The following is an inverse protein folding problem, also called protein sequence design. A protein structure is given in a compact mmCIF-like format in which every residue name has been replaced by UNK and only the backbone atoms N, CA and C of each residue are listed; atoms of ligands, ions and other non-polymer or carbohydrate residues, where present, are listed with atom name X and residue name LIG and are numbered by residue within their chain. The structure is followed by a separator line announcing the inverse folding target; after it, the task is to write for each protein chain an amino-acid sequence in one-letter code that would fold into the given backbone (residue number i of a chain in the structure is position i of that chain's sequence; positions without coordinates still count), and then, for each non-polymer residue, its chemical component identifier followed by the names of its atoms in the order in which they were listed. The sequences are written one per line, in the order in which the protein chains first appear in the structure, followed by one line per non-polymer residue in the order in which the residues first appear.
data_IF_868053616970
#
_entry.id   IF_868053616970
#
_cell.length_a   1.000
_cell.length_b   1.000
_cell.length_c   1.000
_cell.angle_alpha   90.00
_cell.angle_beta   90.00
_cell.angle_gamma   90.00
#
_symmetry.space_group_name_H-M   'P 1'
#
loop_
_entity.id
_entity.type
_entity.pdbx_description
1 polymer ?
#
# COMPACT_ATOMS: atom_id res chain seq x y z
N UNK A 1 40.46 -11.93 35.45
CA UNK A 1 39.42 -12.48 35.15
C UNK A 1 38.71 -11.66 34.60
N UNK A 2 38.26 -11.52 33.16
CA UNK A 2 38.46 -10.44 32.42
C UNK A 2 37.66 -11.26 31.07
N UNK A 3 36.40 -11.80 30.34
CA UNK A 3 35.77 -12.06 29.11
C UNK A 3 35.86 -10.93 28.56
N UNK A 4 35.86 -10.69 27.37
CA UNK A 4 35.87 -9.49 26.50
C UNK A 4 34.55 -10.08 25.53
N UNK A 5 33.54 -9.98 25.29
CA UNK A 5 32.68 -10.21 24.22
C UNK A 5 33.33 -9.48 22.77
N UNK A 6 33.68 -10.11 21.96
CA UNK A 6 33.74 -9.50 20.70
C UNK A 6 31.64 -9.94 19.67
N UNK A 7 32.20 -8.14 19.34
CA UNK A 7 30.83 -8.18 18.12
C UNK A 7 31.31 -9.48 17.01
N UNK A 8 29.74 -10.00 16.79
CA UNK A 8 29.28 -10.93 15.84
C UNK A 8 28.84 -10.28 15.10
N UNK A 9 29.45 -9.14 13.92
CA UNK A 9 28.85 -8.55 12.94
C UNK A 9 28.68 -9.34 11.82
N UNK A 10 27.75 -9.92 11.52
CA UNK A 10 27.64 -10.99 10.34
C UNK A 10 27.09 -10.35 9.17
N UNK A 11 28.42 -10.15 8.31
CA UNK A 11 28.40 -9.77 7.45
C UNK A 11 27.51 -10.41 6.17
N UNK A 12 26.60 -10.29 5.77
CA UNK A 12 25.65 -10.64 4.65
C UNK A 12 26.45 -9.83 3.59
N UNK A 13 27.60 -10.51 2.77
CA UNK A 13 28.19 -10.29 1.42
C UNK A 13 26.89 -10.91 0.88
N UNK A 14 25.96 -10.61 0.36
CA UNK A 14 25.07 -11.38 -0.94
C UNK A 14 25.82 -11.85 -1.92
N UNK A 15 25.94 -12.73 -2.52
CA UNK A 15 26.49 -13.61 -3.22
C UNK A 15 25.72 -13.06 -4.42
N UNK A 16 25.28 -12.10 -5.36
CA UNK A 16 24.68 -11.68 -5.95
C UNK A 16 25.01 -12.50 -7.51
N UNK A 17 24.73 -13.79 -7.67
CA UNK A 17 25.19 -14.59 -8.78
C UNK A 17 24.78 -13.36 -9.92
N UNK A 18 25.07 -13.47 -10.94
CA UNK A 18 24.95 -12.88 -11.97
C UNK A 18 23.81 -13.23 -13.30
N UNK A 19 22.72 -13.27 -12.60
CA UNK A 19 21.32 -13.23 -12.92
C UNK A 19 21.62 -12.42 -13.86
N UNK A 20 21.03 -12.75 -15.19
CA UNK A 20 20.90 -11.73 -16.82
C UNK A 20 19.33 -11.61 -16.32
N UNK A 21 19.10 -9.92 -16.75
CA UNK A 21 17.48 -10.03 -16.91
C UNK A 21 16.77 -10.72 -17.82
N UNK A 22 15.31 -10.97 -17.48
CA UNK A 22 15.04 -12.12 -18.81
C UNK A 22 14.75 -11.52 -20.22
N UNK A 23 14.71 -11.66 -21.12
CA UNK A 23 14.60 -11.25 -22.39
C UNK A 23 13.24 -11.36 -22.99
N UNK A 24 12.30 -10.73 -22.11
CA UNK A 24 11.53 -10.00 -22.68
C UNK A 24 11.32 -9.28 -23.80
N UNK A 25 10.30 -9.33 -25.27
CA UNK A 25 10.29 -9.46 -26.22
C UNK A 25 10.26 -7.66 -26.69
N UNK A 26 11.27 -6.51 -27.10
CA UNK A 26 11.15 -5.15 -27.35
C UNK A 26 11.56 -4.73 -26.05
N UNK A 27 11.98 -5.26 -24.73
CA UNK A 27 12.45 -5.04 -24.18
C UNK A 27 13.46 -4.66 -23.89
N UNK A 28 14.51 -3.66 -23.07
CA UNK A 28 15.74 -3.39 -23.38
C UNK A 28 16.07 -2.77 -21.30
N UNK A 29 17.17 -3.36 -20.63
CA UNK A 29 17.02 -2.97 -19.38
C UNK A 29 18.32 -2.45 -18.62
N UNK A 30 18.46 -1.39 -17.58
CA UNK A 30 19.59 -1.29 -16.86
C UNK A 30 20.50 -0.04 -18.22
N UNK A 31 21.52 -0.24 -17.78
CA UNK A 31 22.39 0.77 -18.86
C UNK A 31 22.32 0.77 -20.46
N UNK A 32 21.46 -0.75 -20.94
CA UNK A 32 20.94 -0.70 -22.34
C UNK A 32 19.66 -0.14 -22.98
N UNK A 33 19.08 -0.13 -22.00
CA UNK A 33 17.79 1.11 -21.43
C UNK A 33 18.34 2.54 -21.77
N UNK A 34 18.98 3.05 -21.38
CA UNK A 34 19.29 4.44 -21.92
C UNK A 34 19.59 4.77 -23.38
N UNK A 35 20.42 3.52 -23.85
CA UNK A 35 21.22 3.71 -24.98
C UNK A 35 20.03 3.17 -25.81
N UNK A 36 19.38 2.56 -25.79
CA UNK A 36 17.98 2.26 -26.42
C UNK A 36 17.11 3.08 -26.39
N UNK A 37 16.43 4.18 -25.58
CA UNK A 37 15.74 5.39 -25.64
C UNK A 37 16.51 6.57 -26.71
N UNK A 38 17.63 6.63 -26.53
CA UNK A 38 18.47 7.90 -27.64
C UNK A 38 17.84 9.14 -27.56
N UNK A 39 17.42 9.09 -28.91
CA UNK A 39 16.56 10.08 -29.52
C UNK A 39 15.69 10.37 -28.38
N UNK A 40 14.63 9.31 -28.45
CA UNK A 40 13.33 9.31 -27.87
C UNK A 40 13.11 9.92 -26.52
N UNK A 41 14.21 10.38 -26.49
CA UNK A 41 14.22 10.27 -24.53
C UNK A 41 13.19 11.41 -23.77
N UNK A 42 12.94 12.36 -24.53
CA UNK A 42 12.05 13.92 -24.59
C UNK A 42 10.89 12.61 -24.60
N UNK A 43 10.18 12.11 -25.63
CA UNK A 43 9.05 11.36 -25.69
C UNK A 43 8.86 10.40 -24.56
N UNK A 44 9.54 9.22 -24.31
CA UNK A 44 10.06 8.46 -22.92
C UNK A 44 9.74 9.33 -21.35
N UNK A 45 10.13 10.47 -21.20
CA UNK A 45 10.58 11.30 -20.57
C UNK A 45 8.64 11.85 -20.13
N UNK A 46 8.42 12.54 -20.93
CA UNK A 46 6.82 12.56 -20.58
C UNK A 46 5.58 11.54 -20.37
N UNK A 47 5.89 10.50 -21.45
CA UNK A 47 5.46 9.40 -21.42
C UNK A 47 5.21 8.48 -19.72
N UNK A 48 6.80 8.96 -18.96
CA UNK A 48 6.82 8.89 -17.56
C UNK A 48 6.06 9.61 -16.38
N UNK A 49 5.95 10.63 -17.35
CA UNK A 49 5.40 12.33 -16.34
C UNK A 49 6.37 12.55 -15.65
N UNK A 50 7.83 12.64 -15.94
CA UNK A 50 9.00 13.19 -15.42
C UNK A 50 9.67 14.10 -16.58
N UNK A 51 10.83 14.85 -16.09
CA UNK A 51 11.23 15.62 -16.75
C UNK A 51 12.44 14.32 -17.21
N UNK A 52 13.46 15.24 -18.92
CA UNK A 52 14.54 14.26 -19.21
C UNK A 52 15.74 14.32 -18.16
N UNK A 53 16.32 15.60 -16.92
CA UNK A 53 17.15 15.21 -15.92
C UNK A 53 16.58 13.73 -15.32
N UNK A 54 15.35 13.69 -14.94
CA UNK A 54 14.68 13.08 -13.69
C UNK A 54 14.61 11.30 -14.55
N UNK A 55 14.03 11.19 -15.30
CA UNK A 55 13.86 9.59 -16.25
C UNK A 55 15.80 9.84 -16.26
N UNK A 56 16.40 10.35 -16.49
CA UNK A 56 18.01 10.20 -16.34
C UNK A 56 18.44 9.48 -14.85
N UNK A 57 17.73 9.69 -14.06
CA UNK A 57 17.60 9.16 -12.75
C UNK A 57 17.21 8.28 -12.57
N UNK A 58 16.24 7.60 -13.29
CA UNK A 58 15.31 6.53 -12.94
C UNK A 58 15.61 5.51 -13.73
N UNK A 59 16.27 5.81 -14.66
CA UNK A 59 17.50 5.01 -15.49
C UNK A 59 18.54 4.08 -14.98
N UNK A 60 19.18 4.41 -13.38
CA UNK A 60 20.18 4.12 -12.87
C UNK A 60 19.69 2.93 -11.79
N UNK A 61 17.99 2.69 -12.06
CA UNK A 61 17.28 1.65 -11.34
C UNK A 61 17.92 0.34 -11.60
N UNK A 62 18.25 -0.64 -11.02
CA UNK A 62 18.16 -2.04 -11.83
C UNK A 62 17.20 -2.92 -12.66
N UNK A 63 15.91 -2.13 -11.91
CA UNK A 63 14.74 -3.11 -12.43
C UNK A 63 13.97 -2.20 -13.22
N UNK A 64 14.42 -1.04 -13.66
CA UNK A 64 13.69 -0.64 -14.54
C UNK A 64 13.78 -1.24 -15.69
N UNK A 65 12.78 -1.30 -16.83
CA UNK A 65 13.20 -1.54 -18.38
C UNK A 65 12.14 -0.35 -19.41
N UNK A 66 12.84 -0.43 -20.76
CA UNK A 66 12.09 0.25 -21.36
C UNK A 66 11.67 -0.78 -23.15
N UNK A 67 10.49 -0.62 -23.12
CA UNK A 67 9.82 -1.13 -24.29
C UNK A 67 10.20 -0.37 -25.24
N UNK A 68 10.75 -0.71 -26.13
CA UNK A 68 10.79 -0.07 -27.54
C UNK A 68 10.20 -0.06 -28.21
N UNK A 69 9.29 -0.65 -28.22
CA UNK A 69 7.97 -0.22 -29.32
C UNK A 69 7.14 0.38 -28.84
N UNK A 70 6.70 0.38 -27.66
CA UNK A 70 5.57 1.43 -26.85
C UNK A 70 5.96 2.41 -26.27
N UNK A 71 7.72 2.76 -26.41
CA UNK A 71 7.99 3.99 -25.85
C UNK A 71 7.70 4.24 -24.15
N UNK A 72 7.70 3.34 -23.83
CA UNK A 72 7.16 3.20 -21.94
C UNK A 72 7.91 2.35 -21.33
N UNK A 73 8.03 2.63 -19.80
CA UNK A 73 8.87 2.07 -18.64
C UNK A 73 7.71 1.17 -18.48
N UNK A 74 8.72 0.03 -17.62
CA UNK A 74 8.24 -0.76 -16.84
C UNK A 74 8.99 -1.43 -15.58
N UNK A 75 8.59 -1.31 -14.11
CA UNK A 75 9.57 -1.98 -13.73
C UNK A 75 9.10 -3.31 -13.41
N UNK A 76 10.28 -4.03 -13.25
CA UNK A 76 10.56 -5.74 -12.66
C UNK A 76 11.10 -6.19 -11.28
N UNK A 77 10.27 -5.88 -10.23
CA UNK A 77 10.19 -5.88 -9.03
C UNK A 77 11.56 -6.84 -8.43
N UNK A 78 12.67 -7.22 -9.38
CA UNK A 78 13.73 -8.37 -8.53
C UNK A 78 13.80 -8.58 -6.87
N UNK A 79 14.01 -7.34 -6.41
CA UNK A 79 14.12 -6.94 -4.78
C UNK A 79 12.95 -7.25 -4.65
N UNK A 80 12.17 -7.51 -4.42
CA UNK A 80 10.47 -7.98 -3.89
C UNK A 80 10.47 -9.51 -3.51
N UNK A 81 11.54 -10.54 -4.66
CA UNK A 81 11.51 -11.85 -4.52
C UNK A 81 12.41 -11.93 -3.72
N UNK A 82 11.67 -12.62 -2.58
CA UNK A 82 11.93 -13.54 -1.26
C UNK A 82 12.59 -14.83 -1.52
N UNK A 83 13.48 -15.29 -0.78
CA UNK A 83 14.14 -16.76 -1.07
C UNK A 83 13.69 -17.84 -0.64
N UNK A 84 13.86 -18.68 -1.64
CA UNK A 84 12.81 -19.70 -1.51
C UNK A 84 13.31 -20.81 0.06
N UNK A 85 12.38 -21.00 0.33
CA UNK A 85 12.11 -21.96 2.10
C UNK A 85 12.80 -20.28 3.32
N UNK A 86 12.73 -18.97 2.66
CA UNK A 86 12.41 -18.41 4.17
C UNK A 86 11.48 -18.18 4.40
N UNK A 87 11.38 -18.68 6.24
CA UNK A 87 9.95 -18.51 6.84
C UNK A 87 10.22 -16.99 6.68
N UNK A 88 8.45 -16.67 6.77
CA UNK A 88 8.25 -15.20 7.16
C UNK A 88 8.73 -15.31 8.75
N UNK A 89 9.45 -13.30 8.71
CA UNK A 89 9.71 -13.02 9.70
C UNK A 89 8.61 -12.37 10.45
N UNK A 90 7.90 -13.06 11.59
CA UNK A 90 6.98 -12.93 12.12
C UNK A 90 7.08 -11.03 12.71
N UNK A 91 6.64 -10.21 12.41
CA UNK A 91 6.40 -8.95 12.56
C UNK A 91 6.52 -8.63 14.18
N UNK A 92 7.13 -8.05 15.00
CA UNK A 92 7.02 -8.33 16.83
C UNK A 92 5.52 -6.89 17.06
N UNK A 93 4.57 -7.21 17.55
CA UNK A 93 3.90 -6.29 18.24
C UNK A 93 2.59 -5.68 17.53
N UNK A 94 1.52 -5.40 18.85
CA UNK A 94 0.21 -5.08 18.09
C UNK A 94 -0.18 -3.27 18.58
N UNK A 95 -1.21 -3.58 17.22
CA UNK A 95 -1.76 -2.22 17.52
C UNK A 95 -3.18 -1.83 16.30
N UNK A 96 -4.09 -2.10 16.60
CA UNK A 96 -5.14 -1.74 15.36
C UNK A 96 -6.63 -1.74 15.75
N UNK A 97 -7.28 -1.29 14.39
CA UNK A 97 -8.96 -0.88 14.48
C UNK A 97 -10.40 -1.98 14.84
N UNK A 98 -11.18 -1.23 14.94
CA UNK A 98 -11.74 -0.85 13.88
C UNK A 98 -13.03 -2.26 13.96
N UNK A 99 -13.47 -2.53 12.54
CA UNK A 99 -14.26 -3.24 12.11
C UNK A 99 -13.30 -4.59 11.59
N UNK A 100 -13.25 -5.99 12.44
CA UNK A 100 -12.87 -7.46 11.98
C UNK A 100 -12.84 -7.59 10.69
N UNK A 101 -11.69 -8.35 9.97
CA UNK A 101 -11.80 -8.82 8.57
C UNK A 101 -13.21 -9.81 8.37
N UNK A 102 -13.79 -9.56 7.40
CA UNK A 102 -15.45 -10.59 7.47
C UNK A 102 -15.20 -11.82 7.21
N UNK A 103 -15.70 -12.77 8.08
CA UNK A 103 -15.87 -14.16 8.22
C UNK A 103 -16.36 -14.76 7.65
N UNK A 104 -17.37 -14.19 6.55
CA UNK A 104 -17.58 -15.19 5.47
C UNK A 104 -16.95 -15.43 4.38
N UNK A 105 -16.34 -16.57 4.64
CA UNK A 105 -15.10 -16.94 3.02
C UNK A 105 -15.70 -16.60 2.03
N UNK A 106 -17.35 -16.88 1.74
CA UNK A 106 -17.52 -16.60 0.27
C UNK A 106 -17.35 -15.39 -0.28
N UNK A 107 -17.45 -14.27 0.29
CA UNK A 107 -16.92 -12.43 0.24
C UNK A 107 -15.75 -12.53 -0.59
N UNK A 108 -14.93 -13.38 -0.55
CA UNK A 108 -13.48 -13.76 -0.68
C UNK A 108 -13.18 -12.86 -2.43
N UNK A 109 -14.21 -12.97 -3.39
CA UNK A 109 -14.28 -13.23 -4.45
C UNK A 109 -15.49 -11.43 -4.80
N UNK A 110 -15.93 -11.03 -3.67
CA UNK A 110 -17.28 -9.96 -3.89
C UNK A 110 -16.64 -9.21 -2.73
N UNK A 111 -15.43 -8.87 -2.29
CA UNK A 111 -14.92 -7.75 -1.63
C UNK A 111 -14.94 -6.17 -2.02
N UNK A 112 -15.39 -4.99 -1.89
CA UNK A 112 -15.33 -3.59 -2.45
C UNK A 112 -15.23 -2.89 -1.21
N UNK A 113 -13.89 -1.90 -1.41
CA UNK A 113 -13.51 -1.11 -0.15
C UNK A 113 -14.46 0.18 0.02
N UNK A 114 -14.82 0.49 -1.01
CA UNK A 114 -15.91 1.49 -1.23
C UNK A 114 -17.03 1.74 -2.79
N UNK A 115 -17.52 0.54 -2.96
CA UNK A 115 -18.61 0.32 -3.69
C UNK A 115 -19.20 1.77 -4.58
N UNK A 116 -18.83 1.43 -5.44
CA UNK A 116 -19.60 3.30 -6.27
C UNK A 116 -18.49 4.22 -6.78
N UNK A 117 -17.43 4.23 -5.97
CA UNK A 117 -16.38 5.27 -6.23
C UNK A 117 -16.08 5.29 -7.72
N UNK A 118 -15.80 6.36 -8.22
CA UNK A 118 -15.24 6.80 -9.86
C UNK A 118 -13.62 6.49 -10.31
N UNK A 119 -13.17 5.94 -9.53
CA UNK A 119 -11.65 4.97 -9.43
C UNK A 119 -11.49 3.08 -8.95
N UNK A 120 -10.92 2.62 -9.86
CA UNK A 120 -11.46 0.66 -9.51
C UNK A 120 -9.99 0.62 -9.47
N UNK A 121 -9.34 0.11 -8.48
CA UNK A 121 -8.40 -1.47 -8.32
C UNK A 121 -9.22 -2.53 -8.40
N UNK A 122 -8.79 -3.59 -9.40
CA UNK A 122 -9.25 -5.03 -9.45
C UNK A 122 -8.04 -5.81 -8.81
N UNK A 123 -8.48 -6.48 -7.82
CA UNK A 123 -7.44 -7.37 -7.04
C UNK A 123 -7.90 -8.97 -7.50
N UNK A 124 -7.26 -9.98 -9.17
CA UNK A 124 -7.77 -10.79 -9.63
C UNK A 124 -7.01 -11.89 -8.94
N UNK A 125 -7.59 -12.77 -8.34
CA UNK A 125 -6.99 -14.22 -7.72
C UNK A 125 -7.63 -15.75 -8.42
N UNK A 126 -8.84 -15.18 -9.73
CA UNK A 126 -9.27 -16.12 -9.87
C UNK A 126 -8.20 -16.45 -11.32
N UNK A 127 -7.47 -15.81 -12.10
CA UNK A 127 -6.50 -16.70 -12.89
C UNK A 127 -6.85 -15.91 -14.08
N UNK A 128 -5.78 -15.82 -14.86
CA UNK A 128 -6.43 -14.57 -16.04
C UNK A 128 -5.37 -15.06 -17.22
N UNK A 129 -6.03 -15.03 -18.61
CA UNK A 129 -5.41 -14.90 -19.86
C UNK A 129 -5.03 -13.62 -20.62
N UNK A 130 -3.71 -13.04 -20.27
CA UNK A 130 -3.39 -11.83 -20.63
C UNK A 130 -3.23 -11.75 -22.22
N UNK A 131 -3.79 -11.40 -23.36
CA UNK A 131 -3.85 -11.28 -24.38
C UNK A 131 -3.98 -9.88 -25.11
N UNK A 132 -3.65 -9.50 -26.63
CA UNK A 132 -3.74 -8.66 -26.94
C UNK A 132 -3.29 -7.07 -25.93
N UNK A 133 -2.18 -7.22 -25.31
CA UNK A 133 -1.74 -6.21 -24.48
C UNK A 133 -0.18 -5.43 -24.74
N UNK A 134 0.25 -4.60 -24.33
CA UNK A 134 2.09 -4.44 -24.41
C UNK A 134 2.50 -5.72 -23.58
N UNK A 135 2.35 -6.14 -22.97
CA UNK A 135 2.74 -7.53 -22.30
C UNK A 135 2.92 -8.51 -23.49
N UNK A 136 2.29 -8.96 -24.50
CA UNK A 136 2.27 -10.00 -25.54
C UNK A 136 2.93 -9.55 -26.84
N UNK A 137 3.33 -10.41 -27.26
CA UNK A 137 4.22 -10.17 -29.28
C UNK A 137 3.57 -11.34 -29.74
N UNK A 138 4.41 -11.59 -31.08
CA UNK A 138 4.37 -12.38 -32.18
C UNK A 138 4.80 -13.90 -31.27
N UNK A 139 6.02 -13.65 -30.58
CA UNK A 139 6.84 -14.98 -29.85
C UNK A 139 5.76 -15.43 -28.42
N UNK A 140 5.11 -14.40 -28.00
CA UNK A 140 4.00 -14.69 -26.46
C UNK A 140 3.22 -13.77 -26.52
N UNK A 141 2.10 -14.63 -27.56
CA UNK A 141 0.82 -13.94 -28.10
C UNK A 141 -0.42 -14.02 -26.84
N UNK A 142 0.00 -14.94 -25.55
CA UNK A 142 -0.64 -14.74 -24.45
C UNK A 142 -0.06 -15.08 -22.96
N UNK A 143 -0.10 -14.92 -22.18
CA UNK A 143 0.38 -15.08 -20.97
C UNK A 143 -1.20 -15.81 -20.11
N UNK A 144 -0.29 -16.79 -19.56
CA UNK A 144 -1.49 -17.31 -18.40
C UNK A 144 -0.94 -17.41 -17.40
N UNK A 145 -2.20 -16.65 -16.12
CA UNK A 145 -1.57 -16.38 -14.76
C UNK A 145 -2.53 -17.53 -13.76
N UNK A 146 -1.97 -18.27 -13.07
CA UNK A 146 -2.99 -19.61 -12.69
C UNK A 146 -3.86 -18.81 -11.58
N UNK A 147 -4.71 -19.71 -11.10
CA UNK A 147 -5.03 -18.79 -9.89
C UNK A 147 -4.11 -18.72 -8.76
N UNK A 148 -4.67 -17.76 -7.40
CA UNK A 148 -3.80 -18.13 -5.79
C UNK A 148 -3.63 -19.29 -5.37
N UNK A 149 -2.97 -19.70 -5.14
CA UNK A 149 -3.05 -21.59 -4.75
C UNK A 149 -1.69 -21.87 -3.47
N UNK A 150 -2.41 -22.32 -2.52
CA UNK A 150 -0.98 -22.85 -1.49
C UNK A 150 -1.29 -24.24 -1.55
N UNK A 151 -1.98 -25.12 -2.15
CA UNK A 151 -2.26 -26.27 -1.47
C UNK A 151 -1.91 -27.16 -2.90
N UNK A 152 -1.87 -26.94 -4.07
CA UNK A 152 -1.85 -27.03 -5.36
C UNK A 152 -2.47 -27.56 -5.99
N UNK A 153 -3.82 -26.63 -6.04
CA UNK A 153 -5.19 -27.29 -6.36
C UNK A 153 -5.82 -26.19 -6.96
N UNK A 154 -5.63 -25.63 -8.11
CA UNK A 154 -5.94 -24.23 -8.92
C UNK A 154 -7.19 -23.79 -9.50
N UNK A 155 -7.70 -25.35 -9.59
CA UNK A 155 -9.57 -25.47 -9.73
C UNK A 155 -10.33 -25.15 -8.55
N UNK A 156 -10.05 -25.19 -7.29
CA UNK A 156 -10.80 -24.74 -6.08
C UNK A 156 -9.88 -23.88 -5.12
N UNK A 157 -10.43 -23.27 -4.50
CA UNK A 157 -9.97 -22.29 -3.19
C UNK A 157 -10.28 -23.20 -1.81
N UNK A 158 -9.23 -23.16 -1.11
CA UNK A 158 -9.47 -23.87 0.43
C UNK A 158 -9.95 -22.17 1.16
N UNK A 159 -10.20 -22.69 2.32
CA UNK A 159 -11.05 -21.89 3.57
C UNK A 159 -9.32 -21.10 3.52
N UNK A 160 -8.00 -21.72 4.00
CA UNK A 160 -7.31 -20.52 4.20
C UNK A 160 -6.77 -19.90 2.96
N UNK A 161 -6.79 -20.46 1.29
CA UNK A 161 -6.85 -18.94 0.41
C UNK A 161 -7.25 -18.00 0.86
N UNK A 162 -9.16 -18.56 0.52
CA UNK A 162 -9.92 -17.25 0.93
C UNK A 162 -9.79 -16.42 2.00
N UNK A 163 -9.62 -17.01 3.11
CA UNK A 163 -8.88 -15.85 4.31
C UNK A 163 -7.73 -15.19 3.96
N UNK A 164 -6.68 -15.55 3.35
CA UNK A 164 -5.55 -14.81 2.98
C UNK A 164 -6.18 -13.75 1.87
N UNK A 165 -6.97 -14.21 0.73
CA UNK A 165 -7.53 -12.57 -0.30
C UNK A 165 -8.67 -12.00 0.56
N UNK A 166 -8.91 -12.28 1.41
CA UNK A 166 -9.53 -11.05 2.62
C UNK A 166 -8.51 -10.40 3.05
N UNK A 167 -7.82 -10.93 3.91
CA UNK A 167 -6.37 -10.32 4.52
C UNK A 167 -5.81 -9.46 3.16
N UNK A 168 -5.32 -9.55 2.11
CA UNK A 168 -4.81 -8.75 1.08
C UNK A 168 -5.57 -7.74 0.59
N UNK A 169 -6.62 -7.86 0.61
CA UNK A 169 -7.35 -6.86 -0.08
C UNK A 169 -7.55 -6.19 1.03
N UNK A 170 -7.96 -6.69 2.25
CA UNK A 170 -7.99 -5.23 3.24
C UNK A 170 -6.93 -4.84 3.52
N UNK A 171 -5.77 -4.95 3.33
CA UNK A 171 -4.54 -4.01 3.20
C UNK A 171 -4.01 -3.42 2.11
N UNK A 172 -4.50 -3.67 0.95
CA UNK A 172 -4.38 -2.86 -0.04
C UNK A 172 -5.61 -1.62 0.09
N UNK A 173 -6.85 -2.05 0.39
CA UNK A 173 -7.74 -1.44 0.41
C UNK A 173 -7.49 -0.57 2.26
N UNK A 174 -6.74 -0.46 2.89
CA UNK A 174 -5.58 0.47 3.46
C UNK A 174 -4.88 1.48 2.57
N UNK A 175 -4.38 0.72 2.09
CA UNK A 175 -2.71 1.26 1.49
C UNK A 175 -3.42 2.82 0.41
N UNK A 176 -4.71 2.48 -0.20
CA UNK A 176 -5.41 3.20 -1.08
C UNK A 176 -6.77 3.63 -0.24
N UNK A 177 -6.65 3.68 1.38
CA UNK A 177 -8.35 4.16 1.84
C UNK A 177 -7.91 5.83 1.97
N UNK A 178 -7.27 6.62 1.25
CA UNK A 178 -7.19 8.00 0.99
C UNK A 178 -8.04 8.56 -0.10
N UNK A 179 -7.65 7.47 -1.09
CA UNK A 179 -8.82 8.02 -2.24
C UNK A 179 -10.13 7.60 -2.68
N UNK A 180 -10.34 8.33 -3.34
CA UNK A 180 -12.13 7.73 -3.81
C UNK A 180 -11.84 6.98 -5.04
N UNK A 181 -11.61 5.74 -4.48
CA UNK A 181 -11.40 4.16 -4.83
C UNK A 181 -11.91 2.87 -4.41
N UNK A 182 -12.47 2.38 -5.27
CA UNK A 182 -12.79 1.12 -4.76
C UNK A 182 -11.64 -0.05 -5.23
N UNK A 183 -11.29 -0.50 -3.76
CA UNK A 183 -10.34 -2.09 -4.14
C UNK A 183 -11.51 -3.24 -4.12
N UNK A 184 -10.65 -3.77 -5.04
CA UNK A 184 -12.43 -4.92 -5.40
C UNK A 184 -11.86 -6.54 -5.75
N UNK A 185 -12.06 -7.46 -4.92
CA UNK A 185 -11.98 -8.89 -5.69
C UNK A 185 -13.00 -8.84 -6.40
N UNK A 186 -14.45 -7.81 -6.83
CA UNK A 186 -15.29 -8.34 -7.50
C UNK A 186 -14.40 -8.02 -8.92
N UNK A 187 -14.25 -8.82 -10.12
CA UNK A 187 -14.18 -9.14 -11.29
C UNK A 187 -15.12 -8.85 -12.30
N UNK A 188 -16.47 -8.86 -11.89
CA UNK A 188 -17.61 -8.56 -12.96
C UNK A 188 -18.45 -7.25 -12.50
N UNK A 189 -19.74 -6.86 -13.57
CA UNK A 189 -20.44 -5.96 -13.10
C UNK A 189 -21.91 -6.86 -12.76
N UNK A 190 -22.97 -6.34 -11.98
CA UNK A 190 -24.06 -7.50 -11.64
C UNK A 190 -24.62 -7.76 -13.13
N UNK A 191 -24.31 -7.67 -14.29
CA UNK A 191 -24.50 -8.58 -15.50
C UNK A 191 -23.96 -9.91 -15.54
N UNK A 192 -22.63 -9.82 -14.94
CA UNK A 192 -21.58 -11.33 -15.31
C UNK A 192 -21.11 -10.60 -16.09
N UNK A 193 -20.70 -9.57 -16.69
CA UNK A 193 -19.54 -9.15 -17.71
C UNK A 193 -18.17 -8.47 -17.16
N UNK A 194 -17.16 -8.85 -17.37
CA UNK A 194 -15.52 -8.16 -17.11
C UNK A 194 -15.96 -6.82 -16.69
N UNK A 195 -15.21 -6.02 -15.78
CA UNK A 195 -15.64 -4.78 -15.27
C UNK A 195 -14.49 -4.28 -16.32
N UNK A 196 -15.27 -3.14 -16.99
CA UNK A 196 -14.65 -1.96 -17.72
C UNK A 196 -13.54 -1.17 -17.13
N UNK A 197 -12.16 -1.16 -17.34
CA UNK A 197 -10.97 -0.46 -16.40
C UNK A 197 -10.47 0.56 -17.28
N UNK A 198 -11.05 1.24 -18.63
CA UNK A 198 -10.55 2.29 -19.24
C UNK A 198 -10.91 3.30 -18.62
N UNK A 199 -10.25 4.60 -18.64
CA UNK A 199 -10.48 5.47 -17.97
C UNK A 199 -10.71 5.45 -16.53
N UNK A 200 -10.64 4.56 -15.75
CA UNK A 200 -11.12 4.87 -14.52
C UNK A 200 -10.17 3.37 -13.82
N UNK A 201 -9.44 2.63 -14.10
CA UNK A 201 -9.42 1.26 -13.78
C UNK A 201 -7.68 0.79 -13.34
N UNK A 202 -7.15 -0.40 -12.73
CA UNK A 202 -6.15 -1.07 -13.20
C UNK A 202 -6.54 -2.45 -12.65
N UNK A 203 -5.96 -3.27 -13.23
CA UNK A 203 -6.17 -4.72 -12.60
C UNK A 203 -4.37 -5.08 -11.85
N UNK A 204 -4.52 -5.88 -11.00
CA UNK A 204 -3.08 -6.32 -10.52
C UNK A 204 -3.89 -8.19 -10.47
N UNK A 205 -2.97 -8.82 -11.07
CA UNK A 205 -3.35 -10.17 -11.19
C UNK A 205 -2.45 -10.50 -10.43
N UNK A 206 -2.78 -11.62 -9.40
CA UNK A 206 -2.42 -12.00 -8.13
C UNK A 206 -2.23 -13.85 -8.24
N UNK A 207 -1.04 -14.65 -9.02
CA UNK A 207 -1.45 -15.64 -9.00
C UNK A 207 -0.04 -16.23 -9.82
N UNK A 208 0.57 -17.42 -9.95
CA UNK A 208 1.41 -18.33 -9.91
C UNK A 208 2.96 -17.93 -9.89
N UNK A 209 4.14 -18.29 -10.76
CA UNK A 209 5.31 -18.03 -10.70
C UNK A 209 5.09 -17.21 -11.93
N UNK A 210 6.76 -16.16 -11.43
CA UNK A 210 7.53 -15.09 -12.30
C UNK A 210 7.98 -16.03 -13.06
N UNK A 211 8.97 -17.18 -12.71
CA UNK A 211 9.59 -18.11 -13.97
C UNK A 211 8.65 -18.84 -14.60
N UNK A 212 7.06 -18.46 -15.01
CA UNK A 212 6.18 -19.04 -15.51
C UNK A 212 6.09 -18.97 -16.92
N UNK A 213 6.46 -17.09 -16.93
CA UNK A 213 6.85 -16.34 -18.48
C UNK A 213 7.70 -15.15 -18.16
N UNK A 214 7.73 -14.77 -16.85
CA UNK A 214 8.49 -13.66 -16.75
C UNK A 214 10.18 -14.26 -16.85
N UNK A 215 10.49 -15.20 -16.30
CA UNK A 215 11.72 -15.87 -16.73
C UNK A 215 13.28 -15.86 -15.59
N UNK A 216 12.84 -14.26 -14.77
CA UNK A 216 13.63 -14.40 -13.63
C UNK A 216 12.28 -14.34 -12.20
N UNK A 217 13.51 -14.50 -11.14
CA UNK A 217 12.34 -13.90 -9.78
C UNK A 217 11.93 -12.36 -9.21
N UNK A 218 10.93 -12.32 -9.61
CA UNK A 218 10.17 -10.93 -9.36
C UNK A 218 9.32 -11.07 -8.32
N UNK A 219 9.12 -9.83 -7.40
CA UNK A 219 7.82 -10.08 -6.73
C UNK A 219 6.56 -9.50 -7.72
N UNK A 220 6.53 -8.74 -8.62
CA UNK A 220 5.46 -8.70 -9.58
C UNK A 220 6.36 -7.63 -10.56
N UNK A 221 5.56 -7.27 -11.67
CA UNK A 221 6.01 -6.30 -12.99
C UNK A 221 4.56 -5.81 -13.26
N UNK A 222 4.91 -4.64 -13.38
CA UNK A 222 4.04 -3.14 -14.05
C UNK A 222 4.94 -2.55 -14.82
N UNK A 223 3.62 -1.91 -15.82
CA UNK A 223 4.36 -1.07 -16.51
C UNK A 223 3.56 0.42 -15.75
N UNK A 224 4.85 1.77 -16.12
CA UNK A 224 4.58 2.88 -15.21
C UNK A 224 3.68 3.99 -16.05
N UNK A 225 3.19 4.80 -14.97
CA UNK A 225 2.05 5.66 -15.63
C UNK A 225 1.28 5.13 -16.71
N UNK A 226 0.20 4.29 -16.24
CA UNK A 226 -0.76 3.67 -16.98
C UNK A 226 -1.86 3.02 -16.97
N UNK A 227 -2.03 3.48 -15.87
CA UNK A 227 -3.66 3.39 -14.91
C UNK A 227 -5.11 4.03 -15.93
N UNK A 228 -5.79 3.53 -15.64
CA UNK A 228 -6.80 4.03 -16.91
C UNK A 228 -6.87 3.54 -18.57
N UNK A 229 -5.74 2.71 -18.64
CA UNK A 229 -4.99 2.32 -19.94
C UNK A 229 -5.27 0.43 -20.12
N UNK A 230 -5.89 -0.02 -20.41
CA UNK A 230 -6.44 -1.20 -20.59
C UNK A 230 -5.13 -1.94 -21.42
N UNK A 231 -4.77 -1.49 -22.99
CA UNK A 231 -3.72 -1.65 -23.30
C UNK A 231 -2.40 -2.31 -22.63
N UNK A 232 -2.13 -1.68 -21.52
CA UNK A 232 -1.05 -1.88 -20.46
C UNK A 232 -1.79 -3.01 -19.15
N UNK A 233 -2.34 -3.14 -19.09
CA UNK A 233 -2.94 -4.22 -18.27
C UNK A 233 -2.20 -5.64 -18.52
N UNK A 234 -2.27 -6.27 -17.17
CA UNK A 234 -2.28 -6.33 -15.36
C UNK A 234 -0.57 -5.82 -15.30
N UNK A 235 -1.05 -5.56 -14.10
CA UNK A 235 0.33 -5.48 -13.03
C UNK A 235 0.26 -6.84 -12.43
N UNK A 236 1.36 -7.67 -12.91
CA UNK A 236 1.60 -9.10 -12.25
C UNK A 236 2.33 -8.97 -11.20
N UNK A 237 1.48 -10.22 -10.56
CA UNK A 237 2.21 -10.25 -8.91
C UNK A 237 1.91 -11.67 -8.74
N UNK A 238 3.08 -12.31 -8.24
CA UNK A 238 3.80 -13.80 -8.42
C UNK A 238 3.78 -14.33 -6.93
N UNK A 239 2.98 -14.56 -6.43
CA UNK A 239 2.71 -15.62 -5.02
C UNK A 239 3.97 -16.48 -4.45
N UNK A 240 4.17 -17.38 -5.54
CA UNK A 240 5.75 -18.23 -5.88
C UNK A 240 6.85 -17.47 -5.44
N UNK A 241 6.51 -16.51 -5.33
CA UNK A 241 8.53 -15.29 -4.98
C UNK A 241 8.26 -14.82 -3.81
N UNK A 242 6.92 -14.55 -3.60
CA UNK A 242 6.51 -13.71 -2.39
C UNK A 242 6.14 -14.49 -0.83
N UNK A 243 6.93 -15.35 -0.48
CA UNK A 243 7.11 -16.41 0.48
C UNK A 243 6.24 -17.69 0.11
N UNK A 244 6.01 -18.13 -1.17
CA UNK A 244 4.27 -19.20 -1.36
C UNK A 244 3.40 -18.43 -0.48
N UNK A 245 3.15 -17.07 -1.35
CA UNK A 245 1.48 -16.96 -1.02
C UNK A 245 1.50 -15.90 0.28
N UNK A 246 2.82 -15.75 0.48
CA UNK A 246 2.82 -15.54 2.28
C UNK A 246 1.77 -13.46 2.62
N UNK A 247 0.56 -13.44 2.75
CA UNK A 247 -0.27 -12.64 2.75
C UNK A 247 0.26 -10.82 2.60
N UNK A 248 1.33 -10.79 3.97
CA UNK A 248 2.32 -9.27 3.91
C UNK A 248 3.06 -9.22 2.81
N UNK A 249 3.45 -10.39 2.06
CA UNK A 249 4.34 -9.76 1.17
C UNK A 249 3.19 -10.02 -0.37
N UNK A 250 2.45 -10.37 -0.70
CA UNK A 250 1.60 -10.29 -1.79
C UNK A 250 0.74 -9.27 -1.52
N UNK A 251 0.20 -8.43 -0.41
CA UNK A 251 -0.27 -7.51 -0.17
C UNK A 251 0.70 -6.29 -0.50
N UNK A 252 2.04 -5.41 0.06
CA UNK A 252 2.30 -5.16 -0.16
C UNK A 252 3.13 -4.81 -1.53
N UNK A 253 3.36 -6.15 -2.35
CA UNK A 253 3.89 -6.36 -3.49
C UNK A 253 2.50 -5.67 -4.76
N UNK A 254 1.29 -5.76 -3.97
CA UNK A 254 0.01 -5.33 -4.94
C UNK A 254 -0.19 -4.20 -4.83
N UNK A 255 0.22 -3.76 -3.39
CA UNK A 255 0.04 -1.85 -3.71
C UNK A 255 1.41 -1.24 -4.28
N UNK A 256 2.39 -1.60 -4.20
CA UNK A 256 3.44 -1.58 -5.02
C UNK A 256 3.55 -1.23 -6.71
N UNK A 257 3.09 -2.09 -7.28
CA UNK A 257 2.70 -2.69 -8.70
C UNK A 257 1.80 -1.57 -9.32
N UNK A 258 0.76 -1.57 -8.24
CA UNK A 258 -0.17 -0.75 -8.34
C UNK A 258 -0.39 0.85 -8.51
N UNK A 259 0.89 0.73 -7.74
CA UNK A 259 1.76 2.21 -7.41
C UNK A 259 2.83 2.87 -8.68
N UNK A 260 3.32 1.59 -9.40
CA UNK A 260 4.22 1.60 -10.12
C UNK A 260 2.49 2.18 -11.60
N UNK A 261 1.48 1.53 -11.63
CA UNK A 261 0.26 2.00 -12.62
C UNK A 261 -0.05 3.31 -12.82
N UNK A 262 0.18 4.09 -10.96
CA UNK A 262 -0.21 5.32 -10.83
C UNK A 262 1.12 6.51 -11.01
N UNK A 263 2.34 5.63 -11.46
CA UNK A 263 2.99 6.80 -12.34
C UNK A 263 4.48 6.60 -11.41
N UNK A 264 4.25 5.94 -9.97
CA UNK A 264 5.64 5.81 -8.91
C UNK A 264 6.75 5.29 -9.10
N UNK A 265 7.96 5.76 -8.98
CA UNK A 265 9.21 4.55 -8.86
C UNK A 265 9.49 4.55 -7.73
N UNK A 266 10.57 3.23 -7.65
CA UNK A 266 11.26 2.56 -6.52
C UNK A 266 11.58 3.91 -5.52
N UNK A 267 11.42 3.53 -4.14
CA UNK A 267 12.29 4.33 -3.02
C UNK A 267 13.37 3.78 -2.48
N UNK A 268 14.56 3.66 -2.51
CA UNK A 268 15.93 3.37 -2.52
C UNK A 268 16.72 4.32 -1.79
N UNK A 269 17.54 3.63 -1.38
CA UNK A 269 19.06 4.71 -1.13
C UNK A 269 20.34 4.94 -1.70
N UNK A 270 20.72 5.27 -1.62
CA UNK A 270 22.25 6.17 -1.70
C UNK A 270 22.99 5.23 -1.46
N UNK A 271 23.05 4.20 -0.28
CA UNK A 271 24.26 3.30 0.19
C UNK A 271 23.61 1.80 -0.74
N UNK A 272 23.09 1.99 -1.75
CA UNK A 272 22.58 0.61 -2.81
C UNK A 272 21.85 0.10 -2.86
N UNK A 273 20.93 0.06 -2.15
CA UNK A 273 19.85 -0.61 -1.65
C UNK A 273 18.67 0.21 -2.63
N UNK A 274 18.01 -0.37 -3.91
CA UNK A 274 16.96 -0.52 -5.13
C UNK A 274 15.62 -0.30 -4.23
N UNK A 275 15.47 -0.54 -2.80
CA UNK A 275 14.41 -0.89 -2.23
C UNK A 275 14.50 -0.20 -0.61
N UNK A 276 14.01 0.36 0.04
CA UNK A 276 14.31 1.13 1.61
C UNK A 276 13.53 0.31 2.57
N UNK A 277 14.02 -0.45 3.41
CA UNK A 277 13.22 -1.46 4.09
C UNK A 277 12.59 -0.99 5.34
N UNK A 278 13.14 0.53 5.31
CA UNK A 278 12.02 1.42 6.55
C UNK A 278 13.21 1.98 7.57
N UNK A 279 12.34 2.72 8.62
CA UNK A 279 12.88 2.95 9.59
C UNK A 279 11.66 3.35 10.54
N UNK A 280 12.37 2.56 12.17
CA UNK A 280 11.51 2.76 13.04
C UNK A 280 10.46 1.15 12.78
N UNK A 281 9.13 1.95 13.38
CA UNK A 281 8.26 1.18 12.51
C UNK A 281 7.23 1.56 11.24
N UNK A 282 8.43 2.08 10.44
CA UNK A 282 7.76 2.79 9.15
C UNK A 282 8.38 2.26 7.70
N UNK A 283 7.91 2.08 6.69
CA UNK A 283 8.17 1.81 5.38
C UNK A 283 7.61 2.54 4.34
N UNK A 284 8.27 3.10 3.30
CA UNK A 284 7.69 3.67 2.03
C UNK A 284 7.19 2.14 0.93
N UNK A 285 5.78 2.27 0.84
CA UNK A 285 5.33 1.43 -0.25
C UNK A 285 5.86 1.07 -1.39
N UNK A 286 6.69 2.14 -1.86
CA UNK A 286 7.53 1.66 -2.97
C UNK A 286 8.80 1.58 -2.87
N UNK A 287 9.01 0.98 -1.45
CA UNK A 287 10.33 0.32 -1.26
C UNK A 287 9.88 -1.54 -0.64
N UNK A 288 10.41 -1.32 0.73
CA UNK A 288 9.65 -2.85 0.56
C UNK A 288 9.78 -2.87 2.31
N UNK A 289 8.25 -2.91 2.62
CA UNK A 289 7.64 -2.61 3.70
C UNK A 289 7.33 -4.12 4.31
N UNK A 290 7.37 -5.04 4.59
CA UNK A 290 7.59 -6.52 4.53
C UNK A 290 8.02 -6.90 6.23
N UNK A 291 8.54 -6.14 7.10
CA UNK A 291 8.88 -5.93 7.94
C UNK A 291 8.48 -4.97 9.03
N UNK A 292 7.73 -4.19 8.56
CA UNK A 292 7.16 -2.62 8.94
C UNK A 292 5.53 -2.85 9.34
N UNK A 293 5.02 -2.79 10.72
CA UNK A 293 3.55 -2.65 11.00
C UNK A 293 2.71 -1.29 10.40
N UNK A 294 3.82 -0.11 10.39
CA UNK A 294 2.94 1.12 9.02
C UNK A 294 4.11 0.82 7.75
N UNK A 295 2.78 1.30 6.60
CA UNK A 295 3.95 1.07 5.54
C UNK A 295 2.65 2.34 4.86
N UNK A 296 3.55 3.35 4.11
CA UNK A 296 2.99 4.43 3.65
C UNK A 296 3.74 4.85 2.19
N UNK A 297 2.57 6.00 0.96
CA UNK A 297 3.29 6.58 0.11
C UNK A 297 4.30 7.80 0.82
N UNK A 298 5.06 8.15 0.06
CA UNK A 298 6.70 8.81 0.55
C UNK A 298 6.50 9.93 -0.51
N UNK A 299 7.77 10.64 0.43
CA UNK A 299 8.16 11.62 -0.23
C UNK A 299 9.96 11.50 -0.23
N UNK A 300 10.16 10.81 -0.09
CA UNK A 300 12.00 10.78 0.12
C UNK A 300 12.39 11.01 1.50
N UNK A 301 11.44 11.11 2.65
CA UNK A 301 11.80 11.95 3.61
C UNK A 301 12.71 10.90 4.56
N UNK A 302 13.10 10.21 4.11
CA UNK A 302 14.21 9.07 4.91
C UNK A 302 15.54 9.31 4.77
N UNK A 303 16.28 8.40 5.64
CA UNK A 303 18.04 8.82 5.60
C UNK A 303 18.85 8.63 4.24
N UNK A 304 19.11 8.74 3.27
CA UNK A 304 20.07 8.67 2.34
C UNK A 304 19.04 8.36 1.29
N UNK A 305 17.62 8.85 1.38
CA UNK A 305 16.77 8.36 -0.12
C UNK A 305 17.41 9.14 -1.36
N UNK A 306 17.34 8.34 -2.42
CA UNK A 306 17.61 8.57 -3.69
C UNK A 306 16.55 8.76 -4.22
N UNK A 307 15.78 8.61 -3.90
CA UNK A 307 14.21 8.95 -4.92
C UNK A 307 13.57 10.08 -4.02
N UNK A 308 12.75 11.32 -4.49
CA UNK A 308 12.51 12.71 -3.78
C UNK A 308 10.93 12.59 -4.22
N UNK A 309 10.27 11.60 -4.82
CA UNK A 309 9.33 11.92 -5.70
C UNK A 309 7.99 11.87 -4.84
N UNK A 310 7.43 13.05 -4.79
CA UNK A 310 6.23 12.91 -3.89
C UNK A 310 4.47 12.02 -4.56
N UNK A 311 4.85 10.81 -4.39
CA UNK A 311 3.96 9.92 -4.60
C UNK A 311 2.61 10.61 -4.39
N UNK A 312 2.07 11.26 -3.39
CA UNK A 312 0.79 11.32 -2.86
C UNK A 312 0.50 12.96 -4.05
N UNK A 313 1.32 13.49 -4.63
CA UNK A 313 1.05 14.60 -5.28
C UNK A 313 1.25 13.85 -6.90
N UNK A 314 2.00 12.74 -7.38
CA UNK A 314 2.19 12.29 -8.28
C UNK A 314 1.28 11.13 -8.47
N UNK A 315 0.20 10.73 -7.62
CA UNK A 315 -1.17 9.90 -7.90
C UNK A 315 -2.03 10.83 -8.17
N UNK A 316 -2.44 12.10 -7.38
CA UNK A 316 -3.20 12.62 -7.56
C UNK A 316 -2.96 14.27 -8.26
N UNK A 317 -2.10 14.21 -9.79
CA UNK A 317 -1.53 14.97 -9.99
C UNK A 317 -2.79 14.91 -11.49
N UNK A 318 -3.78 16.05 -11.69
CA UNK A 318 -4.80 15.94 -12.69
C UNK A 318 -4.14 16.41 -14.06
N UNK A 319 -3.35 17.14 -13.86
CA UNK A 319 -1.55 17.27 -15.05
C UNK A 319 -1.11 16.47 -15.22
N UNK A 320 -1.05 15.82 -14.66
CA UNK A 320 0.20 14.33 -15.52
C UNK A 320 0.05 14.10 -16.45
N UNK A 321 0.67 13.81 -17.55
CA UNK A 321 0.83 13.10 -18.69
C UNK A 321 0.53 11.11 -18.61
N UNK A 322 -0.74 11.11 -18.17
CA UNK A 322 -0.92 9.56 -17.60
C UNK A 322 -1.68 8.97 -19.55
N UNK A 323 -1.29 7.64 -19.49
CA UNK A 323 -1.77 7.20 -20.69
C UNK A 323 -3.50 7.41 -20.79
N UNK A 324 -4.33 7.95 -19.67
CA UNK A 324 -5.65 8.33 -19.92
C UNK A 324 -5.89 9.69 -19.25
N UNK A 325 -6.57 10.32 -19.93
CA UNK A 325 -6.62 11.79 -19.51
C UNK A 325 -7.64 11.60 -17.76
N UNK A 326 -8.42 10.58 -17.43
CA UNK A 326 -8.30 10.34 -15.98
C UNK A 326 -7.66 9.49 -15.06
N UNK A 327 -6.57 9.05 -15.88
CA UNK A 327 -5.48 8.06 -14.79
C UNK A 327 -5.19 8.32 -13.78
N UNK A 328 -5.54 9.81 -13.30
CA UNK A 328 -5.21 9.88 -11.82
C UNK A 328 -6.16 10.07 -10.69
N UNK A 329 -5.89 9.51 -9.45
CA UNK A 329 -6.36 9.71 -8.26
C UNK A 329 -7.36 10.88 -7.79
N UNK A 330 -8.29 10.86 -6.97
CA UNK A 330 -8.83 12.04 -6.44
C UNK A 330 -8.80 11.53 -4.71
N UNK A 331 -8.54 12.34 -3.60
CA UNK A 331 -8.63 12.35 -2.42
C UNK A 331 -9.86 12.05 -2.22
N UNK A 332 -10.45 11.30 -0.83
CA UNK A 332 -12.14 11.53 -0.39
C UNK A 332 -11.98 13.12 0.28
N UNK A 333 -12.92 13.30 0.75
CA UNK A 333 -13.61 14.57 1.27
C UNK A 333 -13.03 14.28 2.58
N UNK A 334 -12.57 14.94 3.30
CA UNK A 334 -12.55 15.41 5.16
C UNK A 334 -13.87 14.53 5.69
N UNK A 335 -13.63 13.64 6.49
CA UNK A 335 -15.04 13.50 7.26
C UNK A 335 -15.18 13.66 8.68
N UNK A 336 -13.99 14.84 8.80
CA UNK A 336 -14.15 14.82 10.98
C UNK A 336 -13.42 16.31 10.71
N UNK A 337 -14.40 17.32 10.63
CA UNK A 337 -13.31 18.93 10.55
C UNK A 337 -12.66 19.28 11.87
N UNK A 338 -11.29 19.33 10.96
CA UNK A 338 -9.89 19.69 11.20
C UNK A 338 -9.57 21.06 12.36
N UNK A 339 -10.86 21.58 13.28
CA UNK A 339 -10.54 22.06 14.02
C UNK A 339 -11.40 21.68 15.00
N UNK A 340 -10.99 22.83 16.94
CA UNK A 340 -11.64 22.32 17.62
C UNK A 340 -12.90 23.14 17.45
N UNK A 341 -13.33 24.14 16.62
CA UNK A 341 -14.85 24.83 16.06
C UNK A 341 -15.78 23.68 15.52
N UNK A 342 -15.30 23.05 14.87
CA UNK A 342 -15.96 22.33 13.64
C UNK A 342 -16.09 20.39 14.14
N UNK A 343 -15.32 20.49 15.47
CA UNK A 343 -15.50 19.20 16.17
C UNK A 343 -16.89 18.22 16.48
N UNK A 344 -16.76 17.10 15.63
CA UNK A 344 -17.94 16.72 15.44
C UNK A 344 -18.72 15.99 16.64
N UNK A 345 -19.51 15.77 17.19
CA UNK A 345 -20.55 15.37 18.43
C UNK A 345 -20.49 13.93 18.78
N UNK A 346 -19.82 13.60 19.73
CA UNK A 346 -20.07 11.78 20.11
C UNK A 346 -21.11 11.91 20.90
N UNK A 347 -22.32 11.52 20.33
CA UNK A 347 -23.74 11.23 21.07
C UNK A 347 -23.61 10.05 22.28
N UNK A 348 -22.67 9.63 23.41
CA UNK A 348 -22.83 8.50 23.90
C UNK A 348 -24.25 8.22 24.72
N UNK A 349 -24.07 6.78 24.75
CA UNK A 349 -25.47 6.26 25.03
C UNK A 349 -24.97 5.27 26.27
N UNK A 350 -26.08 5.27 27.51
CA UNK A 350 -25.56 4.99 28.84
C UNK A 350 -25.32 3.44 28.70
N UNK A 351 -24.26 2.81 29.43
CA UNK A 351 -23.54 1.66 29.77
C UNK A 351 -24.34 0.28 29.99
N UNK A 352 -24.56 -0.48 29.80
CA UNK A 352 -25.59 -2.12 30.26
C UNK A 352 -24.68 -2.47 31.53
N UNK A 353 -23.43 -2.25 32.10
CA UNK A 353 -22.89 -2.08 32.79
C UNK A 353 -22.90 -1.73 34.10
N UNK A 354 -22.62 0.03 33.84
CA UNK A 354 -23.16 1.28 34.62
C UNK A 354 -23.58 2.17 33.60
N UNK A 355 -25.04 2.56 34.32
CA UNK A 355 -25.88 3.53 33.37
C UNK A 355 -25.29 4.65 33.61
N UNK A 356 -24.51 5.53 34.51
CA UNK A 356 -23.71 6.39 34.82
C UNK A 356 -22.87 6.86 33.99
N UNK A 357 -22.52 5.98 33.46
CA UNK A 357 -21.00 6.36 31.96
C UNK A 357 -21.93 6.09 30.76
N UNK A 358 -21.02 6.75 29.94
CA UNK A 358 -21.65 6.76 28.14
C UNK A 358 -20.84 6.02 27.59
N UNK A 359 -20.96 5.44 26.77
CA UNK A 359 -20.41 4.72 25.50
C UNK A 359 -20.06 5.51 24.28
N UNK A 360 -19.52 6.11 23.15
CA UNK A 360 -19.96 6.43 21.66
C UNK A 360 -18.83 5.78 21.10
N UNK A 361 -18.93 5.89 19.86
CA UNK A 361 -18.00 5.64 18.83
C UNK A 361 -18.23 6.35 17.92
N UNK A 362 -16.64 6.49 16.63
CA UNK A 362 -16.85 7.37 15.29
C UNK A 362 -15.96 6.67 14.80
N UNK A 363 -16.14 6.46 13.44
CA UNK A 363 -15.19 6.01 12.61
C UNK A 363 -14.26 7.14 11.54
N UNK A 364 -13.57 7.51 11.03
CA UNK A 364 -13.16 8.31 10.13
C UNK A 364 -11.86 8.07 9.54
N UNK A 365 -11.68 8.67 8.18
CA UNK A 365 -10.38 8.77 7.69
C UNK A 365 -9.13 9.49 7.96
N UNK A 366 -7.81 9.42 8.43
CA UNK A 366 -7.08 10.89 8.36
C UNK A 366 -6.44 10.93 6.72
N UNK A 367 -6.85 11.40 5.65
CA UNK A 367 -6.61 10.78 4.22
C UNK A 367 -5.46 11.83 3.64
N UNK A 368 -5.09 12.80 4.58
CA UNK A 368 -3.77 13.32 4.00
C UNK A 368 -3.06 14.08 5.27
N UNK A 369 -1.58 14.49 4.59
CA UNK A 369 -0.87 14.71 5.83
C UNK A 369 -1.16 16.53 6.10
N UNK A 370 -1.59 16.65 7.46
CA UNK A 370 -1.52 17.76 8.27
C UNK A 370 -3.24 17.90 8.39
N UNK A 371 -4.02 16.65 8.50
CA UNK A 371 -4.90 16.53 9.08
C UNK A 371 -5.18 16.02 9.95
N UNK A 372 -6.51 16.27 10.46
CA UNK A 372 -6.80 16.10 11.89
C UNK A 372 -8.13 16.17 12.74
N UNK A 373 -8.66 14.99 12.81
CA UNK A 373 -10.13 14.61 13.26
C UNK A 373 -10.73 14.82 14.53
N UNK A 374 -11.28 16.44 15.05
CA UNK A 374 -11.95 16.81 16.20
C UNK A 374 -13.33 16.09 16.12
N UNK A 375 -13.56 15.10 17.00
CA UNK A 375 -14.12 14.69 18.29
C UNK A 375 -14.61 15.44 19.56
N UNK A 376 -15.75 15.84 19.83
CA UNK A 376 -16.41 16.48 21.22
C UNK A 376 -17.45 15.38 21.67
N UNK A 377 -17.45 15.27 22.98
CA UNK A 377 -17.95 14.45 24.17
C UNK A 377 -18.97 15.42 25.40
N UNK A 378 -19.95 14.86 26.26
CA UNK A 378 -19.76 15.83 27.32
C UNK A 378 -19.78 14.42 28.45
N UNK A 379 -19.16 15.07 29.20
CA UNK A 379 -18.65 14.27 30.99
C UNK A 379 -18.92 15.24 31.51
N UNK A 380 -19.38 14.38 32.91
CA UNK A 380 -18.65 14.55 34.33
C UNK A 380 -17.36 14.46 34.83
N UNK A 381 -17.01 15.05 35.95
CA UNK A 381 -15.69 15.08 36.58
C UNK A 381 -15.18 13.68 36.75
N UNK A 382 -14.12 13.47 36.69
CA UNK A 382 -13.45 11.76 36.60
C UNK A 382 -13.38 11.15 35.91
N UNK A 383 -13.41 9.55 35.58
CA UNK A 383 -12.45 9.35 34.67
C UNK A 383 -12.73 8.90 33.64
N UNK A 384 -12.77 9.35 32.24
CA UNK A 384 -13.01 9.02 31.20
C UNK A 384 -11.73 7.95 30.06
N UNK A 385 -12.35 7.14 29.31
CA UNK A 385 -11.24 6.13 28.71
C UNK A 385 -11.79 6.50 27.06
N UNK A 386 -10.64 6.58 26.17
CA UNK A 386 -11.08 6.24 25.20
C UNK A 386 -10.07 5.33 24.42
N UNK A 387 -10.71 4.51 23.62
CA UNK A 387 -9.90 3.56 22.74
C UNK A 387 -9.52 4.06 21.54
N UNK A 388 -8.19 3.99 21.10
CA UNK A 388 -7.94 4.07 19.53
C UNK A 388 -7.97 2.53 18.78
N UNK A 389 -7.99 2.82 17.89
CA UNK A 389 -8.06 1.78 17.04
C UNK A 389 -8.05 1.75 15.23
N UNK A 390 -6.81 1.69 14.89
CA UNK A 390 -6.00 1.77 13.47
C UNK A 390 -6.23 0.20 12.38
N UNK A 391 -6.56 0.21 11.65
CA UNK A 391 -7.58 -1.05 10.86
C UNK A 391 -6.77 -2.26 11.18
N UNK A 392 -7.50 -3.64 11.52
CA UNK A 392 -7.51 -4.92 12.39
C UNK A 392 -5.93 -5.40 11.50
N UNK A 393 -5.27 -6.07 12.53
CA UNK A 393 -4.11 -7.05 12.01
C UNK A 393 -4.92 -8.14 11.45
N UNK A 394 -3.95 -9.10 10.31
CA UNK A 394 -4.49 -10.21 9.38
C UNK A 394 -4.80 -10.93 10.14
N UNK A 395 -5.81 -12.64 9.97
CA UNK A 395 -5.70 -13.43 10.69
C UNK A 395 -4.53 -14.25 11.23
N UNK A 396 -3.43 -13.62 10.35
CA UNK A 396 -2.23 -14.40 10.56
C UNK A 396 -1.32 -13.50 11.61
N UNK A 397 -2.10 -12.34 12.16
CA UNK A 397 -1.34 -11.69 13.31
C UNK A 397 -0.53 -9.88 12.67
N UNK A 398 -0.28 -10.51 11.24
CA UNK A 398 0.34 -9.64 10.38
C UNK A 398 -0.06 -7.97 9.98
N UNK A 399 0.35 -6.98 10.38
CA UNK A 399 -0.04 -5.51 10.51
C UNK A 399 -0.02 -4.99 9.10
N UNK A 400 -1.20 -3.97 8.88
CA UNK A 400 -1.26 -3.55 7.71
C UNK A 400 -1.94 -1.82 8.33
N UNK A 401 -1.21 -1.13 8.41
CA UNK A 401 -1.65 0.54 8.96
C UNK A 401 -1.05 1.11 8.19
N UNK A 402 -2.04 2.35 7.70
CA UNK A 402 -1.27 3.52 7.14
C UNK A 402 -1.25 4.76 7.52
N UNK A 403 -1.35 4.47 9.15
CA UNK A 403 -1.50 5.75 10.14
C UNK A 403 -0.79 5.26 11.28
N UNK A 404 0.25 5.85 12.15
CA UNK A 404 0.65 6.05 13.16
C UNK A 404 -0.32 7.18 13.92
N UNK A 405 -0.62 6.93 15.33
CA UNK A 405 -2.06 8.12 15.38
C UNK A 405 -1.09 8.97 17.51
N UNK A 406 -1.50 10.11 16.90
CA UNK A 406 -1.36 11.08 18.47
C UNK A 406 -2.98 11.59 18.89
N UNK A 407 -3.61 11.22 20.15
CA UNK A 407 -4.31 11.60 20.47
C UNK A 407 -4.20 12.55 21.87
N UNK A 408 -5.30 13.61 21.82
CA UNK A 408 -5.30 14.88 22.49
C UNK A 408 -6.75 14.85 23.07
N UNK A 409 -6.78 15.37 24.36
CA UNK A 409 -8.07 15.53 24.98
C UNK A 409 -8.02 17.13 25.35
N UNK A 410 -8.79 17.61 24.71
CA UNK A 410 -9.45 19.03 25.31
C UNK A 410 -10.54 19.51 26.29
N UNK A 411 -10.20 20.60 27.38
CA UNK A 411 -10.97 20.95 27.64
C UNK A 411 -11.90 22.30 27.04
N UNK A 412 -12.92 22.58 26.82
CA UNK A 412 -13.74 23.44 25.64
C UNK A 412 -12.99 25.29 26.53
N UNK A 413 -12.31 25.51 25.59
CA UNK A 413 -11.76 26.91 26.08
C UNK A 413 -10.52 26.69 26.40
N UNK A 414 -9.94 25.40 26.72
CA UNK A 414 -8.22 25.56 26.87
C UNK A 414 -7.37 25.87 25.47
N UNK A 415 -6.36 26.70 26.34
CA UNK A 415 -4.81 27.19 25.70
C UNK A 415 -3.93 25.63 26.07
N UNK A 416 -4.56 24.63 25.93
CA UNK A 416 -3.40 23.21 25.94
C UNK A 416 -4.04 22.12 26.31
N UNK A 417 -3.85 20.87 25.83
CA UNK A 417 -4.40 19.42 26.13
C UNK A 417 -3.95 19.79 27.71
N UNK A 418 -5.47 19.09 28.33
CA UNK A 418 -5.73 18.09 29.60
C UNK A 418 -4.64 16.94 29.37
N UNK A 419 -4.85 15.97 28.24
CA UNK A 419 -3.90 15.03 28.34
C UNK A 419 -3.06 14.46 26.88
N UNK A 420 -2.20 14.15 26.58
CA UNK A 420 -1.75 13.47 25.00
C UNK A 420 -1.39 12.08 25.64
N UNK A 421 -1.79 11.91 24.35
CA UNK A 421 -1.57 10.56 23.86
C UNK A 421 -0.33 10.16 23.13
N UNK A 422 0.61 9.86 22.90
CA UNK A 422 1.59 9.41 21.68
C UNK A 422 2.75 8.29 22.19
N UNK A 423 2.96 7.10 21.21
CA UNK A 423 3.74 5.96 21.71
C UNK A 423 4.67 6.32 20.83
N UNK A 424 5.31 7.51 20.46
CA UNK A 424 6.75 7.61 20.07
C UNK A 424 7.65 6.75 19.59
N UNK A 425 7.04 5.82 18.36
CA UNK A 425 7.50 5.01 17.48
C UNK A 425 7.06 3.38 17.76
N UNK A 426 6.16 3.74 18.29
CA UNK A 426 5.35 2.29 18.14
C UNK A 426 4.18 2.80 17.82
N UNK A 427 2.86 2.18 17.13
CA UNK A 427 1.80 2.54 16.85
C UNK A 427 0.80 2.87 17.96
N UNK A 428 -0.02 3.71 18.34
CA UNK A 428 -0.68 3.96 19.12
C UNK A 428 -2.40 3.49 19.16
N UNK A 429 -3.07 2.14 19.82
CA UNK A 429 -3.99 1.68 19.71
C UNK A 429 -4.61 1.85 21.39
N UNK A 430 -5.62 1.35 21.49
CA UNK A 430 -6.65 0.46 23.28
C UNK A 430 -6.74 1.56 23.56
N UNK A 431 -6.71 1.57 24.69
CA UNK A 431 -7.87 1.90 26.14
C UNK A 431 -6.20 2.90 26.52
N UNK A 432 -6.78 4.52 26.66
CA UNK A 432 -6.02 5.41 27.21
C UNK A 432 -6.97 6.11 28.07
N UNK A 433 -6.70 6.15 29.31
CA UNK A 433 -7.70 7.04 30.27
C UNK A 433 -6.44 8.13 30.63
N UNK A 434 -7.72 9.35 30.94
CA UNK A 434 -7.63 10.39 31.41
C UNK A 434 -8.83 11.44 32.24
N UNK A 435 -8.30 11.49 33.54
CA UNK A 435 -8.82 12.69 34.45
C UNK A 435 -9.27 13.53 33.96
N UNK A 436 -11.19 14.21 34.21
CA UNK A 436 -11.52 15.03 33.81
C UNK A 436 -11.51 15.72 34.97
N UNK A 437 -10.98 16.73 35.03
CA UNK A 437 -11.17 18.06 36.36
C UNK A 437 -12.38 18.15 37.18
N UNK A 438 -13.66 18.37 36.19
CA UNK A 438 -14.95 18.97 36.35
C UNK A 438 -15.72 18.37 35.20
N UNK A 439 -16.95 18.71 35.16
CA UNK A 439 -18.15 18.62 34.25
C UNK A 439 -17.93 19.32 32.94
N UNK A 440 -17.95 18.87 32.09
CA UNK A 440 -18.23 20.14 30.52
C UNK A 440 -17.81 19.25 29.16
N UNK A 441 -18.28 19.91 27.95
CA UNK A 441 -17.44 20.01 26.97
C UNK A 441 -16.02 19.47 27.27
N UNK A 442 -15.65 18.68 26.11
CA UNK A 442 -14.77 18.13 25.61
C UNK A 442 -14.64 17.76 24.09
N UNK A 443 -13.71 18.16 23.78
CA UNK A 443 -12.95 18.35 22.37
C UNK A 443 -11.38 17.15 22.79
N UNK A 444 -11.37 16.39 21.21
CA UNK A 444 -10.03 15.66 20.59
C UNK A 444 -10.15 15.96 19.44
N UNK A 445 -8.90 16.01 19.08
CA UNK A 445 -8.14 15.71 17.84
C UNK A 445 -7.33 14.25 17.87
N UNK A 446 -7.76 13.63 16.54
CA UNK A 446 -6.45 12.81 16.28
C UNK A 446 -6.12 13.25 15.27
N UNK A 447 -4.32 12.99 15.69
CA UNK A 447 -3.49 13.53 14.76
C UNK A 447 -2.49 12.76 14.38
N UNK A 448 -2.09 12.89 12.86
CA UNK A 448 -0.72 12.00 12.15
C UNK A 448 0.22 12.44 12.78
N UNK A 449 1.04 12.00 13.80
CA UNK A 449 1.86 12.66 14.65
C UNK A 449 3.62 12.68 13.48
N UNK A 450 3.85 12.50 12.50
CA UNK A 450 4.76 12.57 11.25
C UNK A 450 4.76 13.50 10.49
N UNK A 451 5.24 13.97 9.83
CA UNK A 451 5.15 15.55 8.72
C UNK A 451 5.77 14.84 7.54
N UNK A 452 5.13 13.39 7.33
CA UNK A 452 5.25 12.64 6.49
C UNK A 452 3.83 12.55 5.84
N UNK A 453 4.03 11.95 4.20
CA UNK A 453 3.04 11.96 3.40
C UNK A 453 1.92 10.60 4.13
N UNK A 454 0.35 10.61 4.44
CA UNK A 454 -0.30 9.95 4.49
C UNK A 454 -0.90 9.05 3.38
#
# INVERSE_FOLDING_TARGET
MSISLVAVALAFLVAGCIAGKPDLPNVAWRENAAAAIGADIAEVARNAGVDVPELLRLLTDRDIGYDKVNKRLLYACEGMAVPAGATPAAAPGTAVAGAPDPTDLSLAFKLHSRPGAPRRLVLDFTGHTTTGTAWNSASRPSIVTPPYDLDGVPSTFSDTERRNIIAIWRAVAEDYAAFDVDVTTEETDASGAQLNLADNGARAVIGGSSYDWYGSGAGGVAYVNTFGNTYYDPAFVFPAQLGSGYPKYVWEATSHELGHRLGLSHDGDTLGNAYYGGSGIWAPIMGVGYYKPVTQFSKGEYPNANNFEDDLAVMTNPNSLMTSIRGFMTYRPDDLGNTIAAAAPLAGTPTTADPTRTTAAAVGNIERTGDSDWLSFAAGAGSATVTITITPASPNSEARANVDLRLEVWAAGAAAPLATFNTAGALLSGANTVTLPAEGTRRRPLLHPSARSA
#
